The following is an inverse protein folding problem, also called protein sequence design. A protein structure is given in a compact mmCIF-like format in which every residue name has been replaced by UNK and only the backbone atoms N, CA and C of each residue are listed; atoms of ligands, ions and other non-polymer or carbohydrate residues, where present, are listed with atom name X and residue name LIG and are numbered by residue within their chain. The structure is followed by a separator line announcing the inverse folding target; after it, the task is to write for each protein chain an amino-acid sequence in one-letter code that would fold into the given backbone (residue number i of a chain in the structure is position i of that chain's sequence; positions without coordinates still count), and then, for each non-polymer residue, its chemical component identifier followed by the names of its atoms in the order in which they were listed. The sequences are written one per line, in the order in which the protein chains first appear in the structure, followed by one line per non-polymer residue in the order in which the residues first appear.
data_IF_952977845693
#
_entry.id   IF_952977845693
#
_cell.length_a   1.000
_cell.length_b   1.000
_cell.length_c   1.000
_cell.angle_alpha   90.00
_cell.angle_beta   90.00
_cell.angle_gamma   90.00
#
_symmetry.space_group_name_H-M   'P 1'
#
loop_
_entity.id
_entity.type
_entity.pdbx_description
1 polymer ?
#
# COMPACT_ATOMS: atom_id res chain seq x y z
N UNK A 1 19.76 -20.63 -6.31
CA UNK A 1 18.67 -21.52 -6.91
C UNK A 1 17.38 -21.09 -6.63
N UNK A 2 17.52 -21.96 -5.07
CA UNK A 2 16.14 -22.34 -4.57
C UNK A 2 15.28 -20.84 -4.10
N UNK A 3 15.97 -20.04 -3.67
CA UNK A 3 15.54 -18.47 -3.45
C UNK A 3 14.94 -17.52 -4.77
N UNK A 4 15.71 -17.84 -6.03
CA UNK A 4 15.21 -17.25 -7.11
C UNK A 4 14.14 -17.78 -7.85
N UNK A 5 13.77 -18.98 -7.77
CA UNK A 5 12.57 -19.92 -7.92
C UNK A 5 11.64 -19.59 -7.19
N UNK A 6 11.50 -19.56 -5.60
CA UNK A 6 10.52 -19.08 -4.93
C UNK A 6 10.61 -17.68 -5.08
N UNK A 7 11.43 -16.61 -5.27
CA UNK A 7 10.77 -15.12 -5.82
C UNK A 7 10.52 -15.09 -6.83
N UNK A 8 10.42 -15.93 -8.09
CA UNK A 8 9.64 -15.74 -9.39
C UNK A 8 8.69 -15.91 -9.21
N UNK A 9 8.08 -17.43 -8.25
CA UNK A 9 7.14 -17.90 -7.83
C UNK A 9 5.91 -17.05 -7.53
N UNK A 10 6.31 -15.79 -6.35
CA UNK A 10 5.44 -15.45 -5.60
C UNK A 10 5.45 -14.12 -6.74
N UNK A 11 6.53 -13.73 -7.30
CA UNK A 11 6.47 -12.22 -8.10
C UNK A 11 5.29 -12.87 -9.60
N UNK A 12 5.34 -14.20 -9.65
CA UNK A 12 4.00 -14.50 -10.77
C UNK A 12 2.50 -14.36 -10.35
N UNK A 13 2.56 -15.30 -8.57
CA UNK A 13 1.31 -15.27 -8.20
C UNK A 13 0.84 -13.79 -7.58
N UNK A 14 1.77 -12.96 -7.40
CA UNK A 14 1.40 -11.68 -6.99
C UNK A 14 0.78 -10.55 -8.38
N UNK A 15 1.44 -10.76 -9.63
CA UNK A 15 0.59 -10.48 -10.68
C UNK A 15 -0.57 -10.89 -11.16
N UNK A 16 -0.59 -12.12 -10.89
CA UNK A 16 -2.13 -12.96 -11.10
C UNK A 16 -2.75 -13.01 -10.29
N UNK A 17 -2.21 -12.52 -9.39
CA UNK A 17 -3.30 -11.72 -7.90
C UNK A 17 -4.41 -10.69 -8.00
N UNK A 18 -2.91 -9.49 -8.56
CA UNK A 18 -3.12 -8.19 -8.77
C UNK A 18 -4.65 -8.28 -10.01
N UNK A 19 -4.12 -8.45 -10.86
CA UNK A 19 -4.74 -8.68 -12.44
C UNK A 19 -6.69 -9.51 -12.06
N UNK A 20 -6.47 -10.68 -11.18
CA UNK A 20 -8.15 -11.19 -10.73
C UNK A 20 -8.60 -10.02 -10.09
N UNK A 21 -8.20 -9.57 -9.00
CA UNK A 21 -8.40 -8.80 -8.24
C UNK A 21 -9.33 -7.77 -8.65
N UNK A 22 -8.19 -7.03 -10.37
CA UNK A 22 -8.91 -5.79 -11.11
C UNK A 22 -9.96 -6.33 -12.25
N UNK A 23 -10.20 -8.01 -12.34
CA UNK A 23 -11.13 -8.31 -13.11
C UNK A 23 -12.45 -8.81 -12.17
N UNK A 24 -12.09 -9.05 -11.26
CA UNK A 24 -13.48 -9.36 -9.91
C UNK A 24 -14.19 -8.28 -9.85
N UNK A 25 -13.27 -6.61 -9.97
CA UNK A 25 -14.03 -5.31 -9.81
C UNK A 25 -14.49 -4.85 -11.04
N UNK A 26 -14.49 -5.41 -11.95
CA UNK A 26 -14.85 -5.64 -12.84
C UNK A 26 -14.31 -4.43 -13.96
N UNK A 27 -12.92 -4.37 -13.71
CA UNK A 27 -12.14 -3.87 -14.84
C UNK A 27 -11.63 -4.47 -16.44
N UNK A 28 -11.99 -3.94 -17.38
CA UNK A 28 -11.31 -4.74 -18.10
C UNK A 28 -10.12 -5.44 -18.69
N UNK A 29 -9.58 -6.18 -18.98
CA UNK A 29 -8.25 -6.74 -19.16
C UNK A 29 -7.03 -5.65 -19.11
N UNK A 30 -7.15 -4.49 -20.12
CA UNK A 30 -6.74 -3.55 -21.18
C UNK A 30 -6.42 -2.56 -19.96
N UNK A 31 -7.28 -1.97 -18.84
CA UNK A 31 -7.79 -1.36 -17.87
C UNK A 31 -6.00 -2.14 -16.66
N UNK A 32 -6.43 -3.26 -16.20
CA UNK A 32 -5.96 -4.43 -15.33
C UNK A 32 -4.42 -4.29 -15.57
N UNK A 33 -4.12 -4.33 -16.91
CA UNK A 33 -2.63 -4.32 -17.22
C UNK A 33 -2.52 -3.34 -17.30
N UNK A 34 -2.78 -1.65 -17.69
CA UNK A 34 -1.97 -0.17 -16.91
C UNK A 34 -2.55 -0.07 -15.48
N UNK A 35 -2.99 -0.57 -14.64
CA UNK A 35 -3.28 -0.79 -13.33
C UNK A 35 -1.93 -1.57 -13.00
N UNK A 36 -1.92 -2.59 -13.26
CA UNK A 36 -0.63 -3.33 -12.76
C UNK A 36 1.02 -2.88 -13.26
N UNK A 37 0.94 -1.71 -14.59
CA UNK A 37 2.39 -1.31 -14.88
C UNK A 37 2.64 -0.16 -14.36
N UNK A 38 1.04 0.81 -14.21
CA UNK A 38 1.19 2.19 -13.57
C UNK A 38 0.25 2.70 -12.30
N UNK A 39 0.17 1.98 -11.21
CA UNK A 39 -1.07 2.26 -10.36
C UNK A 39 -1.50 3.22 -10.18
N UNK A 40 -0.17 3.90 -9.69
CA UNK A 40 -0.43 5.60 -8.94
C UNK A 40 -0.94 6.49 -10.34
N UNK A 41 -0.87 6.53 -11.57
CA UNK A 41 -1.08 7.31 -12.72
C UNK A 41 -2.44 7.20 -12.90
N UNK A 42 -3.00 5.99 -12.62
CA UNK A 42 -4.59 5.56 -13.32
C UNK A 42 -5.05 5.17 -12.59
N UNK A 43 -4.97 5.65 -11.53
CA UNK A 43 -6.24 6.01 -10.14
C UNK A 43 -7.74 6.31 -10.07
N UNK A 44 -8.58 5.77 -9.49
CA UNK A 44 -9.76 6.34 -9.85
C UNK A 44 -9.86 7.55 -8.35
N UNK A 45 -10.83 8.49 -8.53
CA UNK A 45 -10.99 9.68 -7.82
C UNK A 45 -11.15 8.84 -6.39
N UNK A 46 -12.23 7.84 -6.33
CA UNK A 46 -12.21 6.98 -4.86
C UNK A 46 -10.87 6.38 -4.41
N UNK A 47 -10.13 5.88 -5.41
CA UNK A 47 -8.60 4.83 -4.69
C UNK A 47 -7.91 5.80 -4.34
N UNK A 48 -7.84 7.52 -4.85
CA UNK A 48 -6.98 8.15 -4.98
C UNK A 48 -7.00 8.87 -3.16
N UNK A 49 -8.42 8.93 -2.70
CA UNK A 49 -9.26 9.46 -1.78
C UNK A 49 -8.63 8.56 -0.61
N UNK A 50 -8.73 7.24 -1.04
CA UNK A 50 -9.05 6.02 -0.13
C UNK A 50 -6.74 6.24 -0.05
N UNK A 51 -6.28 6.08 -0.51
CA UNK A 51 -4.48 6.29 -0.31
C UNK A 51 -4.35 6.97 0.39
N UNK A 52 -4.60 8.60 0.15
CA UNK A 52 -4.73 10.14 0.77
C UNK A 52 -5.02 9.51 2.69
N UNK A 53 -6.49 9.04 2.68
CA UNK A 53 -6.75 8.93 3.71
C UNK A 53 -5.65 7.47 4.54
N UNK A 54 -4.82 6.97 4.10
CA UNK A 54 -4.47 5.85 5.11
C UNK A 54 -2.87 6.49 4.41
N UNK A 55 -2.68 7.44 4.17
CA UNK A 55 -1.02 8.00 4.17
C UNK A 55 -1.71 8.94 5.27
N UNK A 56 -2.80 9.81 6.00
CA UNK A 56 -2.89 10.60 6.76
C UNK A 56 -2.80 9.70 7.87
N UNK A 57 -3.72 8.61 8.49
CA UNK A 57 -3.64 7.98 9.84
C UNK A 57 -2.37 7.63 9.61
N UNK A 58 -1.44 7.24 9.04
CA UNK A 58 0.01 6.47 9.41
C UNK A 58 0.61 7.51 9.72
N UNK A 59 0.72 8.47 9.15
CA UNK A 59 1.28 9.95 9.47
C UNK A 59 0.79 10.71 11.13
N UNK A 60 -0.78 10.32 11.42
CA UNK A 60 -1.12 11.07 12.66
C UNK A 60 -0.51 9.73 13.68
N UNK A 61 -0.85 8.76 14.15
CA UNK A 61 -0.39 7.76 14.49
C UNK A 61 1.34 7.95 14.66
N UNK A 62 2.30 8.15 13.70
CA UNK A 62 3.59 8.87 13.49
C UNK A 62 3.35 9.63 14.69
N UNK A 63 3.13 11.08 13.97
CA UNK A 63 2.90 12.01 15.44
C UNK A 63 2.90 11.90 16.16
N UNK A 64 1.59 11.01 16.72
CA UNK A 64 1.22 10.81 18.22
C UNK A 64 2.06 9.55 18.66
N UNK A 65 2.75 9.18 18.35
CA UNK A 65 3.90 8.17 19.13
C UNK A 65 5.02 9.48 19.38
N UNK A 66 5.51 9.99 18.60
CA UNK A 66 6.41 11.13 18.96
C UNK A 66 6.07 11.71 20.12
N UNK A 67 4.95 12.61 19.91
CA UNK A 67 4.71 13.36 20.89
C UNK A 67 4.22 12.53 22.54
N UNK A 68 3.83 11.48 22.56
CA UNK A 68 3.88 10.63 23.59
C UNK A 68 4.87 10.45 23.95
N UNK A 69 6.30 10.22 23.57
CA UNK A 69 7.45 9.86 24.24
C UNK A 69 7.98 11.27 23.80
N UNK A 70 7.81 11.87 23.74
CA UNK A 70 8.44 13.47 24.36
C UNK A 70 8.12 13.63 25.61
N UNK A 71 6.88 13.66 26.04
CA UNK A 71 5.37 14.25 27.03
C UNK A 71 6.58 12.93 28.27
N UNK A 72 6.83 11.91 28.63
CA UNK A 72 7.55 10.61 28.74
C UNK A 72 8.84 11.13 29.33
N UNK A 73 9.48 11.40 28.61
CA UNK A 73 11.34 12.10 28.85
C UNK A 73 11.13 13.30 29.66
N UNK A 74 9.71 14.26 29.78
CA UNK A 74 9.80 14.93 30.46
C UNK A 74 9.63 15.27 32.42
N UNK A 75 8.35 13.93 32.27
CA UNK A 75 7.95 13.35 33.63
C UNK A 75 8.81 12.54 34.28
N UNK A 76 9.78 11.91 33.33
CA UNK A 76 10.89 10.93 34.19
C UNK A 76 12.53 11.81 34.69
N UNK A 77 12.45 13.25 34.87
CA UNK A 77 13.34 13.92 34.80
C UNK A 77 12.95 14.99 36.24
N UNK A 78 12.46 14.79 37.05
CA UNK A 78 12.03 15.23 38.15
C UNK A 78 12.08 14.78 39.32
#
# INVERSE_FOLDING_TARGET
MKVIGAFVLIFLLSISLSLAMDILLGFKFSRAATHLLNPFWVMDAGENVMLLFFLLITIAQLIFVIKKNKTNKQKGSS
#
